data_IF_982975634766
#
_entry.id   IF_982975634766
#
_cell.length_a   1.000
_cell.length_b   1.000
_cell.length_c   1.000
_cell.angle_alpha   90.00
_cell.angle_beta   90.00
_cell.angle_gamma   90.00
#
_symmetry.space_group_name_H-M   'P 1'
#
loop_
_entity.id
_entity.type
_entity.pdbx_description
1 polymer ?
#
# COMPACT_ATOMS: atom_id res chain seq x y z
N UNK A 1 -3.47 -5.36 -11.06
CA UNK A 1 -2.46 -5.39 -9.75
C UNK A 1 -3.00 -6.13 -8.62
N UNK A 2 -1.56 -6.45 -8.51
CA UNK A 2 -1.26 -7.42 -7.15
C UNK A 2 -2.11 -6.84 -6.14
N UNK A 3 -2.98 -7.47 -4.83
CA UNK A 3 -3.61 -7.12 -3.85
C UNK A 3 -2.82 -7.49 -2.67
N UNK A 4 -2.87 -6.46 -1.67
CA UNK A 4 -1.75 -6.77 -0.22
C UNK A 4 -2.82 -6.67 0.97
N UNK A 5 -2.56 -7.24 1.66
CA UNK A 5 -4.07 -7.70 2.42
C UNK A 5 -3.28 -7.21 3.59
N UNK A 6 -3.42 -6.57 4.83
CA UNK A 6 -3.68 -6.41 6.20
C UNK A 6 -3.97 -7.76 7.30
N UNK A 7 -3.33 -7.60 7.85
CA UNK A 7 -4.17 -8.23 9.37
C UNK A 7 -4.93 -7.71 9.84
N UNK A 8 -5.96 -8.53 10.31
CA UNK A 8 -6.76 -7.90 10.99
C UNK A 8 -6.78 -6.75 11.92
N UNK A 9 -7.47 -5.68 12.75
CA UNK A 9 -7.34 -4.37 12.87
C UNK A 9 -5.88 -3.68 12.21
N UNK A 10 -5.03 -4.32 11.50
CA UNK A 10 -3.82 -3.47 11.03
C UNK A 10 -4.48 -2.10 10.20
N UNK A 11 -5.32 -1.84 9.56
CA UNK A 11 -5.92 -0.81 8.85
C UNK A 11 -6.44 0.08 9.30
N UNK A 12 -6.22 -0.02 10.74
CA UNK A 12 -6.09 1.42 11.67
C UNK A 12 -5.78 2.86 10.99
N UNK A 13 -4.67 2.38 11.54
CA UNK A 13 -3.77 3.23 11.41
C UNK A 13 -3.72 4.35 10.03
N UNK A 14 -4.39 3.23 8.82
CA UNK A 14 -3.92 4.04 7.10
C UNK A 14 -5.73 4.97 7.38
N UNK A 15 -6.82 4.18 8.37
CA UNK A 15 -8.23 5.09 8.27
C UNK A 15 -7.67 6.82 9.02
N UNK A 16 -6.56 6.42 9.99
CA UNK A 16 -6.11 7.77 10.73
C UNK A 16 -5.64 8.47 9.78
N UNK A 17 -4.92 8.41 8.61
CA UNK A 17 -4.03 9.27 7.28
C UNK A 17 -3.26 8.92 7.44
N UNK A 18 -2.16 7.95 8.46
CA UNK A 18 -0.90 7.42 8.11
C UNK A 18 -0.74 6.49 6.27
N UNK A 19 0.66 6.54 5.90
CA UNK A 19 0.56 6.58 4.63
C UNK A 19 1.63 5.21 4.23
N UNK A 20 1.82 4.88 5.78
CA UNK A 20 3.15 3.47 5.18
C UNK A 20 2.43 2.29 5.82
N UNK A 21 3.12 1.58 6.00
CA UNK A 21 2.62 0.00 5.84
C UNK A 21 3.70 -0.56 6.76
N UNK A 22 4.00 -1.60 7.66
CA UNK A 22 5.12 -2.19 8.15
C UNK A 22 4.85 -3.17 7.88
N UNK A 23 6.12 -4.37 7.53
CA UNK A 23 6.11 -5.53 7.17
C UNK A 23 5.22 -6.67 8.08
N UNK A 24 5.17 -6.27 9.26
CA UNK A 24 4.51 -7.37 10.39
C UNK A 24 3.11 -6.88 10.14
N UNK A 25 2.81 -5.73 9.60
CA UNK A 25 1.25 -5.51 9.40
C UNK A 25 0.08 -6.38 8.18
N UNK A 26 1.64 -6.54 7.48
CA UNK A 26 1.07 -7.72 6.44
C UNK A 26 0.21 -8.86 6.27
N UNK A 27 -0.95 -9.35 6.01
CA UNK A 27 -1.28 -10.76 5.89
C UNK A 27 -0.17 -11.24 5.08
N UNK A 28 0.94 -12.13 5.23
CA UNK A 28 1.82 -12.54 4.54
C UNK A 28 1.47 -13.85 3.77
N UNK A 29 0.32 -14.31 4.63
CA UNK A 29 -0.49 -15.65 3.93
C UNK A 29 -0.97 -15.40 2.78
N UNK A 30 -1.85 -14.39 3.07
CA UNK A 30 -2.56 -13.93 1.74
C UNK A 30 -2.09 -13.21 0.82
N UNK A 31 -1.06 -12.69 1.10
CA UNK A 31 0.07 -11.46 0.39
C UNK A 31 1.32 -11.56 0.49
N UNK A 32 2.08 -12.95 0.73
CA UNK A 32 3.33 -12.82 0.91
C UNK A 32 4.17 -11.80 0.18
N UNK A 33 4.99 -10.92 0.44
CA UNK A 33 6.09 -9.58 0.23
C UNK A 33 6.67 -10.07 -0.82
N UNK A 34 7.09 -11.71 -0.61
CA UNK A 34 8.24 -11.95 -1.66
C UNK A 34 7.52 -11.97 -2.91
N UNK A 35 6.11 -11.86 -3.22
CA UNK A 35 5.33 -11.83 -4.31
C UNK A 35 5.77 -10.68 -5.52
N UNK A 36 6.43 -9.74 -4.56
CA UNK A 36 6.23 -8.66 -5.29
C UNK A 36 7.40 -8.34 -5.56
N UNK A 37 7.50 -7.35 -6.39
CA UNK A 37 9.33 -6.26 -7.16
C UNK A 37 9.23 -5.29 -6.26
N UNK A 38 10.20 -4.91 -5.91
CA UNK A 38 10.50 -3.48 -5.51
C UNK A 38 10.16 -2.92 -6.35
N UNK A 39 9.55 -1.77 -5.20
CA UNK A 39 8.36 -0.53 -6.18
C UNK A 39 7.06 -1.20 -6.60
N UNK A 40 7.33 -2.07 -6.81
CA UNK A 40 5.90 -2.58 -6.97
C UNK A 40 4.23 -2.22 -6.80
N UNK A 41 3.36 -1.25 -7.74
CA UNK A 41 2.11 -1.20 -6.95
C UNK A 41 1.14 -2.06 -6.62
N UNK A 42 0.31 -1.99 -5.68
CA UNK A 42 -0.47 -3.01 -5.42
C UNK A 42 -1.51 -2.50 -4.82
N UNK A 43 -3.17 -3.06 -4.61
CA UNK A 43 -4.25 -2.54 -4.10
C UNK A 43 -4.26 -2.67 -2.75
N UNK A 44 -3.94 -2.24 -2.34
CA UNK A 44 -4.14 -2.03 -0.86
C UNK A 44 -5.73 -2.46 0.39
N UNK A 45 -5.76 -3.84 0.77
CA UNK A 45 -7.10 -3.82 1.46
C UNK A 45 -6.93 -4.66 2.81
N UNK A 46 -8.44 -4.03 3.31
CA UNK A 46 -8.49 -4.28 4.97
C UNK A 46 -8.24 -6.46 4.97
N UNK A 47 -8.45 -6.90 6.31
CA UNK A 47 -8.27 -8.41 6.48
C UNK A 47 -9.67 -8.45 5.95
N UNK A 48 -10.94 -7.58 5.63
CA UNK A 48 -12.19 -7.92 5.57
C UNK A 48 -12.83 -7.86 3.63
N UNK A 49 -11.11 -7.30 3.22
CA UNK A 49 -11.41 -7.05 1.65
C UNK A 49 -11.76 -5.88 1.53
N UNK A 50 -11.88 -4.98 2.12
CA UNK A 50 -12.46 -3.67 1.90
C UNK A 50 -11.05 -2.69 1.13
N UNK A 51 -10.86 -2.44 -0.16
CA UNK A 51 -10.05 -1.93 -0.44
C UNK A 51 -9.61 -0.21 0.08
N UNK A 52 -8.47 -0.30 0.83
CA UNK A 52 -7.77 1.30 1.12
C UNK A 52 -7.14 2.02 0.38
N UNK A 53 -6.59 1.47 -0.41
CA UNK A 53 -6.15 2.40 -1.75
C UNK A 53 -5.26 1.61 -2.42
N UNK A 54 -4.17 2.54 -2.82
CA UNK A 54 -2.88 2.13 -4.24
C UNK A 54 -1.56 2.29 -3.03
N UNK A 55 -0.79 1.48 -3.31
CA UNK A 55 0.73 2.00 -2.50
C UNK A 55 1.83 1.20 -3.23
N UNK A 56 3.05 1.57 -3.69
CA UNK A 56 3.75 1.15 -3.54
C UNK A 56 4.80 0.16 -2.56
N UNK A 57 5.17 -1.18 -3.23
CA UNK A 57 5.33 -2.44 -2.23
C UNK A 57 7.14 -2.21 -2.39
N UNK A 58 7.82 -2.63 -1.46
CA UNK A 58 9.36 -2.76 -1.23
C UNK A 58 9.31 -3.99 0.01
N UNK A 59 9.32 -4.97 -0.63
CA UNK A 59 9.49 -6.54 0.63
C UNK A 59 10.43 -6.12 1.48
N UNK A 60 11.72 -5.42 0.77
CA UNK A 60 12.74 -5.83 1.23
C UNK A 60 13.22 -4.60 2.67
N UNK A 61 11.99 -3.46 2.92
CA UNK A 61 11.82 -2.71 4.16
C UNK A 61 10.82 -3.38 4.95
N UNK A 62 11.34 -2.15 6.09
CA UNK A 62 10.49 -2.37 7.61
C UNK A 62 9.43 -1.54 6.85
N UNK A 63 9.36 -0.26 6.12
CA UNK A 63 7.76 0.05 5.65
C UNK A 63 7.82 -0.74 4.21
N UNK A 64 6.96 -1.70 4.71
CA UNK A 64 6.49 -2.76 3.42
C UNK A 64 6.00 -2.16 2.38
N UNK A 65 5.26 -0.74 2.38
CA UNK A 65 4.68 0.02 1.97
C UNK A 65 4.24 1.41 1.83
N UNK A 66 4.01 2.18 0.88
CA UNK A 66 3.52 3.22 1.48
C UNK A 66 2.21 3.70 0.23
N UNK A 67 1.60 4.38 0.67
CA UNK A 67 0.26 4.40 0.12
C UNK A 67 0.57 6.08 -0.44
N UNK A 68 -0.01 5.88 -2.09
CA UNK A 68 0.13 6.90 -2.67
C UNK A 68 -0.76 7.17 -3.14
N UNK A 69 -2.04 7.06 -3.28
CA UNK A 69 -3.03 7.09 -3.59
C UNK A 69 -4.54 6.47 -2.72
N UNK A 70 -5.73 7.15 -2.28
CA UNK A 70 -6.33 6.28 -1.15
C UNK A 70 -7.38 5.77 -2.55
N UNK A 71 -7.15 6.29 -3.57
CA UNK A 71 -8.44 5.44 -4.54
C UNK A 71 -8.17 4.06 -5.17
N UNK A 72 -9.22 2.99 -5.50
CA UNK A 72 -9.04 1.85 -5.24
C UNK A 72 -7.85 1.19 -6.34
N UNK A 73 -8.54 1.76 -7.62
CA UNK A 73 -7.94 1.29 -8.95
C UNK A 73 -6.79 2.69 -9.87
N UNK A 74 -6.78 3.59 -8.61
CA UNK A 74 -5.57 4.58 -9.39
C UNK A 74 -4.40 4.26 -10.21
N UNK A 75 -4.33 4.34 -11.40
CA UNK A 75 -2.99 4.00 -11.97
C UNK A 75 -1.42 4.76 -11.47
N UNK A 76 -0.79 4.21 -11.17
CA UNK A 76 0.60 4.99 -10.75
C UNK A 76 1.54 5.18 -11.78
N UNK A 77 1.10 6.31 -12.52
CA UNK A 77 2.10 6.87 -13.47
C UNK A 77 3.34 8.03 -13.08
N UNK A 78 3.55 8.88 -14.07
CA UNK A 78 4.90 9.99 -13.27
C UNK A 78 3.91 11.22 -13.39
N UNK A 79 2.81 10.99 -14.08
CA UNK A 79 1.61 12.47 -13.86
C UNK A 79 1.04 12.48 -12.28
N UNK A 80 0.72 11.28 -11.84
CA UNK A 80 0.29 11.20 -10.85
C UNK A 80 1.16 11.02 -9.52
N UNK A 81 2.53 10.76 -9.41
CA UNK A 81 3.51 10.86 -8.96
C UNK A 81 4.25 12.54 -8.78
N UNK A 82 4.18 12.84 -9.79
CA UNK A 82 4.91 14.55 -9.99
C UNK A 82 3.75 15.21 -8.96
N UNK A 83 2.43 15.44 -9.19
CA UNK A 83 1.04 16.07 -8.62
C UNK A 83 1.05 15.80 -7.33
N UNK A 84 1.55 14.64 -6.62
CA UNK A 84 1.58 14.11 -5.68
C UNK A 84 3.15 15.10 -4.54
N UNK A 85 4.16 14.85 -5.05
CA UNK A 85 4.79 15.70 -4.98
C UNK A 85 5.30 17.07 -5.10
N UNK A 86 4.48 17.91 -6.02
CA UNK A 86 3.86 19.55 -6.03
C UNK A 86 3.27 19.06 -4.77
N UNK A 87 2.22 18.51 -3.99
CA UNK A 87 1.52 19.14 -3.17
C UNK A 87 2.27 18.97 -1.93
N UNK A 88 3.20 17.47 -1.35
CA UNK A 88 4.19 17.84 -0.63
C UNK A 88 5.06 19.30 -0.26
N UNK A 89 5.42 19.52 -1.28
CA UNK A 89 6.15 21.11 -1.31
C UNK A 89 5.15 22.87 -0.77
#
# INVERSE_FOLDING_TARGET
MQQLFLKKHEDRRLRAGHLWIFSNEVDVKRSPLTAFAPGEAAQVCAADGRTIGTAYVNPASLIAARIVSRKADEPLDAALIKKRLERAL
#
